data_IF_137134756164
#
_entry.id   IF_137134756164
#
_cell.length_a   1.000
_cell.length_b   1.000
_cell.length_c   1.000
_cell.angle_alpha   90.00
_cell.angle_beta   90.00
_cell.angle_gamma   90.00
#
_symmetry.space_group_name_H-M   'P 1'
#
loop_
_entity.id
_entity.type
_entity.pdbx_description
1 polymer ?
#
# COMPACT_ATOMS: atom_id res chain seq x y z
N UNK A 1 23.34 -54.63 -1.91
CA UNK A 1 22.67 -53.66 -2.89
C UNK A 1 21.64 -52.71 -2.16
N UNK A 2 21.03 -52.69 -0.89
CA UNK A 2 20.13 -51.50 -0.12
C UNK A 2 20.91 -50.98 0.70
N UNK A 3 22.20 -51.11 1.51
CA UNK A 3 22.62 -50.16 2.33
C UNK A 3 22.70 -48.67 2.22
N UNK A 4 23.60 -48.38 0.76
CA UNK A 4 23.37 -47.76 -0.06
C UNK A 4 22.92 -46.12 0.07
N UNK A 5 21.36 -46.50 -0.44
CA UNK A 5 20.50 -45.57 -0.41
C UNK A 5 20.11 -44.96 0.76
N UNK A 6 19.85 -45.90 1.82
CA UNK A 6 19.29 -45.17 2.70
C UNK A 6 20.01 -44.10 3.54
N UNK A 7 21.42 -44.05 3.63
CA UNK A 7 22.64 -43.64 4.06
C UNK A 7 22.28 -42.33 4.15
N UNK A 8 22.09 -41.65 2.80
CA UNK A 8 22.21 -40.39 1.94
C UNK A 8 21.07 -39.45 2.54
N UNK A 9 20.24 -39.88 2.54
CA UNK A 9 18.63 -39.69 3.20
C UNK A 9 18.90 -39.10 5.11
N UNK A 10 19.74 -39.77 5.33
CA UNK A 10 19.99 -39.61 7.15
C UNK A 10 21.42 -38.68 6.81
N UNK A 11 22.04 -38.61 5.95
CA UNK A 11 23.60 -37.95 6.08
C UNK A 11 23.77 -36.81 5.26
N UNK A 12 22.63 -36.49 4.25
CA UNK A 12 22.46 -35.26 3.68
C UNK A 12 23.52 -34.39 2.86
N UNK A 13 24.66 -35.06 2.31
CA UNK A 13 25.48 -35.03 1.55
C UNK A 13 25.05 -34.59 -0.15
N UNK A 14 24.28 -34.05 -0.03
CA UNK A 14 23.67 -34.08 -1.46
C UNK A 14 22.83 -32.80 -1.70
N UNK A 15 23.26 -31.53 -1.47
CA UNK A 15 22.46 -30.30 -1.43
C UNK A 15 21.24 -30.43 -0.15
N UNK A 16 20.50 -29.35 -0.14
CA UNK A 16 18.85 -29.59 0.46
C UNK A 16 18.18 -29.33 -0.32
N UNK A 17 17.69 -30.62 -0.77
CA UNK A 17 16.85 -31.09 -1.62
C UNK A 17 15.25 -29.95 -1.30
N UNK A 18 14.34 -29.76 -2.33
CA UNK A 18 13.21 -28.99 -2.02
C UNK A 18 12.23 -30.13 -0.44
N UNK A 19 12.50 -31.44 -1.08
CA UNK A 19 11.70 -32.37 0.10
C UNK A 19 12.86 -31.72 1.95
N UNK A 20 13.95 -31.96 1.75
CA UNK A 20 14.67 -31.13 3.14
C UNK A 20 13.86 -30.23 3.63
N UNK A 21 13.95 -29.03 2.63
CA UNK A 21 12.88 -27.84 3.21
C UNK A 21 11.88 -27.82 3.41
N UNK A 22 10.74 -28.99 3.01
CA UNK A 22 9.61 -28.79 3.22
C UNK A 22 9.29 -29.70 4.55
N UNK A 23 10.24 -30.83 5.07
CA UNK A 23 10.33 -31.43 6.08
C UNK A 23 10.76 -30.48 7.81
N UNK A 24 11.73 -29.79 6.43
CA UNK A 24 11.87 -28.30 8.03
C UNK A 24 10.48 -27.56 7.96
N UNK A 25 9.91 -27.40 7.00
CA UNK A 25 8.94 -26.29 7.25
C UNK A 25 7.83 -26.68 7.68
N UNK A 26 7.60 -28.04 7.84
CA UNK A 26 6.56 -28.94 8.54
C UNK A 26 6.57 -28.93 9.66
N UNK A 27 8.10 -29.26 10.57
CA UNK A 27 8.53 -29.24 11.40
C UNK A 27 8.22 -28.04 12.27
N UNK A 28 8.81 -26.75 12.14
CA UNK A 28 8.83 -25.60 12.64
C UNK A 28 7.14 -24.86 12.21
N UNK A 29 6.13 -25.61 11.57
CA UNK A 29 4.71 -25.19 11.75
C UNK A 29 4.27 -25.87 12.41
N UNK A 30 4.80 -26.93 13.12
CA UNK A 30 4.26 -28.03 14.43
C UNK A 30 4.56 -27.34 15.10
N UNK A 31 6.11 -26.41 15.41
CA UNK A 31 6.32 -26.34 16.89
C UNK A 31 5.84 -24.55 17.19
N UNK A 32 5.88 -24.26 16.13
CA UNK A 32 5.23 -22.32 16.05
C UNK A 32 3.55 -22.73 15.66
N UNK A 33 3.23 -23.09 14.65
CA UNK A 33 1.39 -23.55 14.76
C UNK A 33 1.24 -22.40 14.10
N UNK A 34 0.01 -21.66 14.45
CA UNK A 34 -0.37 -20.55 14.27
C UNK A 34 0.17 -19.26 14.48
N UNK A 35 1.43 -19.12 15.17
CA UNK A 35 2.21 -17.65 15.25
C UNK A 35 3.23 -17.36 14.21
N UNK A 36 3.48 -18.59 13.01
CA UNK A 36 4.39 -18.65 12.08
C UNK A 36 3.26 -17.65 10.65
N UNK A 37 2.15 -17.65 10.75
CA UNK A 37 1.57 -16.53 9.53
C UNK A 37 1.31 -14.91 10.17
N UNK A 38 1.04 -14.99 11.56
CA UNK A 38 1.22 -13.66 12.22
C UNK A 38 2.62 -12.68 12.26
N UNK A 39 3.54 -13.59 12.20
CA UNK A 39 4.75 -13.20 11.90
C UNK A 39 5.48 -12.56 10.91
N UNK A 40 5.17 -13.82 10.22
CA UNK A 40 5.16 -13.38 8.38
C UNK A 40 4.35 -12.36 8.30
N UNK A 41 3.38 -11.80 8.56
CA UNK A 41 2.44 -10.52 8.62
C UNK A 41 3.34 -8.97 9.22
N UNK A 42 3.83 -9.85 10.15
CA UNK A 42 4.23 -8.54 10.77
C UNK A 42 5.83 -7.87 9.76
N UNK A 43 6.68 -9.26 9.90
CA UNK A 43 7.71 -9.01 9.30
C UNK A 43 7.34 -8.13 7.64
N UNK A 44 6.21 -8.52 6.71
CA UNK A 44 5.87 -8.42 5.67
C UNK A 44 5.67 -6.69 5.77
N UNK A 45 4.78 -6.53 6.73
CA UNK A 45 4.25 -4.87 7.39
C UNK A 45 5.74 -3.88 7.30
N UNK A 46 6.66 -4.57 8.19
CA UNK A 46 8.11 -3.81 8.28
C UNK A 46 8.78 -3.82 6.94
N UNK A 47 8.85 -4.77 5.89
CA UNK A 47 9.78 -4.99 4.99
C UNK A 47 8.81 -4.35 3.95
N UNK A 48 7.68 -4.08 3.69
CA UNK A 48 7.23 -3.11 3.04
C UNK A 48 7.19 -1.50 2.91
N UNK A 49 6.82 -0.79 4.60
CA UNK A 49 7.57 0.25 5.08
C UNK A 49 8.88 0.87 4.91
N UNK A 50 9.79 -0.40 5.18
CA UNK A 50 11.42 -0.07 4.43
C UNK A 50 11.19 0.42 2.88
N UNK A 51 11.05 -0.74 2.05
CA UNK A 51 10.95 -0.40 0.89
C UNK A 51 10.48 0.80 0.74
N UNK A 52 9.12 1.09 1.20
CA UNK A 52 8.89 2.59 0.48
C UNK A 52 9.50 3.93 1.18
N UNK A 53 10.12 3.53 2.27
CA UNK A 53 10.96 4.86 3.04
C UNK A 53 12.27 5.31 2.18
N UNK A 54 13.21 3.59 1.53
CA UNK A 54 14.12 3.86 0.97
C UNK A 54 13.99 4.22 -0.28
N UNK A 55 12.78 3.68 -0.84
CA UNK A 55 12.17 5.03 -2.27
C UNK A 55 11.85 6.22 -1.93
N UNK A 56 11.70 6.60 -0.70
CA UNK A 56 11.42 8.04 -0.77
C UNK A 56 12.91 8.74 -0.83
N UNK A 57 13.45 7.87 -0.05
CA UNK A 57 14.98 8.87 0.01
C UNK A 57 15.79 8.55 -1.31
N UNK A 58 15.28 7.36 -1.99
CA UNK A 58 15.92 7.49 -3.77
C UNK A 58 15.37 8.52 -4.32
N UNK A 59 13.90 8.62 -4.42
CA UNK A 59 13.14 9.35 -4.91
C UNK A 59 13.91 11.22 -4.53
N UNK A 60 13.76 11.40 -3.41
CA UNK A 60 14.08 12.95 -2.75
C UNK A 60 16.09 13.37 -3.33
N UNK A 61 16.93 12.17 -3.53
CA UNK A 61 18.17 12.81 -3.65
C UNK A 61 17.74 12.86 -5.60
N UNK A 62 17.42 12.13 -6.13
CA UNK A 62 16.73 12.07 -7.78
C UNK A 62 15.95 13.02 -8.15
N UNK A 63 15.22 13.20 -7.24
CA UNK A 63 14.04 14.89 -7.29
C UNK A 63 14.23 15.77 -6.97
N UNK A 64 15.24 16.41 -6.84
CA UNK A 64 15.36 17.99 -5.79
C UNK A 64 14.76 18.92 -6.32
N UNK A 65 13.89 18.59 -7.32
CA UNK A 65 13.15 19.89 -7.89
C UNK A 65 11.62 19.13 -8.66
N UNK A 66 10.90 18.68 -7.68
CA UNK A 66 9.40 18.60 -7.97
C UNK A 66 8.64 18.30 -6.69
N UNK A 67 7.51 19.21 -6.13
CA UNK A 67 6.51 19.09 -5.56
C UNK A 67 5.64 17.58 -5.60
N UNK A 68 5.76 17.18 -4.24
CA UNK A 68 5.04 15.93 -4.31
C UNK A 68 3.03 16.14 -4.61
N UNK A 69 3.11 15.44 -5.79
CA UNK A 69 1.57 15.27 -6.34
C UNK A 69 0.80 14.77 -5.25
N UNK A 70 0.10 15.83 -4.62
CA UNK A 70 -1.49 15.37 -4.20
C UNK A 70 -1.75 13.99 -3.44
N UNK A 71 -1.90 14.27 -2.04
CA UNK A 71 -3.88 13.28 -1.52
C UNK A 71 -4.26 13.75 -2.21
N UNK A 72 -4.87 13.23 -3.16
CA UNK A 72 -6.40 13.31 -4.12
C UNK A 72 -7.23 12.31 -2.80
N UNK A 73 -8.13 12.91 -1.80
CA UNK A 73 -9.68 12.35 -1.73
C UNK A 73 -9.86 13.25 -0.36
N UNK A 74 -10.66 14.35 -0.64
CA UNK A 74 -11.47 15.14 0.30
C UNK A 74 -11.74 16.46 0.36
N UNK A 75 -11.43 17.07 -0.76
CA UNK A 75 -11.78 18.50 -0.70
C UNK A 75 -12.62 18.90 -1.66
N UNK A 76 -13.73 18.20 -2.25
CA UNK A 76 -14.56 18.45 -3.25
C UNK A 76 -16.29 18.21 -2.37
N UNK A 77 -16.49 18.99 -1.69
CA UNK A 77 -17.63 19.32 -0.83
C UNK A 77 -18.01 20.86 -0.32
N UNK A 78 -16.53 21.84 -0.37
CA UNK A 78 -16.67 23.26 0.05
C UNK A 78 -16.60 24.02 -1.23
N UNK A 79 -16.89 23.64 -2.62
CA UNK A 79 -16.33 25.03 -3.51
C UNK A 79 -17.77 24.51 -4.22
N UNK A 80 -18.86 24.18 -3.76
CA UNK A 80 -20.17 24.13 -4.26
C UNK A 80 -20.82 25.08 -3.66
N UNK A 81 -20.58 25.78 -2.66
CA UNK A 81 -21.62 26.52 -1.40
C UNK A 81 -21.55 27.64 -2.10
N UNK A 82 -20.38 28.60 -2.38
CA UNK A 82 -20.22 29.50 -2.76
C UNK A 82 -20.55 29.88 -4.13
N UNK A 83 -20.58 28.96 -4.92
CA UNK A 83 -20.79 29.41 -6.36
C UNK A 83 -22.77 29.60 -6.52
N UNK A 84 -23.35 28.82 -5.76
CA UNK A 84 -25.04 29.02 -5.60
C UNK A 84 -25.00 30.67 -5.18
N UNK A 85 -24.42 30.70 -4.16
CA UNK A 85 -25.03 32.31 -3.40
C UNK A 85 -24.58 33.39 -4.16
N UNK A 86 -23.91 33.67 -4.91
CA UNK A 86 -23.53 35.00 -6.01
C UNK A 86 -24.45 34.56 -6.86
N UNK A 87 -25.33 33.11 -7.56
CA UNK A 87 -26.08 33.60 -8.85
C UNK A 87 -27.71 34.42 -8.02
N UNK A 88 -27.78 34.31 -7.28
CA UNK A 88 -29.00 34.96 -6.57
C UNK A 88 -28.66 36.41 -6.59
N UNK A 89 -28.09 36.70 -6.64
CA UNK A 89 -27.81 38.79 -6.72
C UNK A 89 -27.84 39.08 -8.13
N UNK A 90 -28.44 38.61 -9.57
CA UNK A 90 -28.50 39.15 -10.46
C UNK A 90 -30.04 39.09 -10.92
N UNK A 91 -30.74 40.13 -9.63
CA UNK A 91 -32.23 40.15 -9.86
C UNK A 91 -32.35 41.97 -9.84
N UNK A 92 -31.69 42.25 -10.55
CA UNK A 92 -31.59 43.83 -10.71
C UNK A 92 -33.45 44.09 -11.14
N UNK A 93 -34.48 45.06 -10.66
CA UNK A 93 -35.73 45.17 -11.14
C UNK A 93 -35.64 45.88 -12.49
N UNK A 94 -36.29 45.63 -13.44
CA UNK A 94 -36.41 45.78 -14.82
C UNK A 94 -37.83 46.43 -14.81
N UNK A 95 -37.95 47.47 -14.77
CA UNK A 95 -38.97 48.17 -15.93
C UNK A 95 -40.26 48.69 -15.01
N UNK A 96 -40.24 49.96 -14.61
CA UNK A 96 -41.49 50.84 -14.38
C UNK A 96 -41.09 51.93 -15.08
N UNK A 97 -42.12 52.41 -16.60
CA UNK A 97 -41.29 53.21 -16.95
C UNK A 97 -41.91 54.47 -16.84
N UNK A 98 -41.18 55.59 -17.20
CA UNK A 98 -42.07 57.09 -16.98
C UNK A 98 -42.98 57.50 -17.47
N UNK A 99 -44.38 57.12 -17.71
CA UNK A 99 -45.22 58.18 -18.58
C UNK A 99 -46.51 57.84 -17.90
N UNK A 100 -47.32 58.92 -17.37
CA UNK A 100 -47.45 60.30 -17.98
C UNK A 100 -48.75 60.64 -17.73
N UNK A 101 -48.89 62.19 -17.73
CA UNK A 101 -50.08 62.88 -16.94
C UNK A 101 -49.85 63.23 -15.33
#
# INVERSE_FOLDING_TARGET
MSLSTTLPLLLGIGGIGTVEIIVILVIGLLIFGRRLPEVGRNVGRSLVEFKKGVKGIEDDIDNGSKPATAPKLSDQSVAREEVQAAADKMHAPGGDRPASD
#
